data_IF_370561028251
#
_entry.id   IF_370561028251
#
_cell.length_a   1.000
_cell.length_b   1.000
_cell.length_c   1.000
_cell.angle_alpha   90.00
_cell.angle_beta   90.00
_cell.angle_gamma   90.00
#
_symmetry.space_group_name_H-M   'P 1'
#
loop_
_entity.id
_entity.type
_entity.pdbx_description
1 polymer ?
#
# COMPACT_ATOMS: atom_id res chain seq x y z
N UNK A 1 -58.38 10.92 27.29
CA UNK A 1 -57.59 10.21 27.13
C UNK A 1 -56.95 9.35 26.23
N UNK A 2 -58.10 9.07 25.46
CA UNK A 2 -57.70 9.08 24.15
C UNK A 2 -56.77 8.08 23.46
N UNK A 3 -56.56 6.86 23.17
CA UNK A 3 -55.56 6.08 22.34
C UNK A 3 -55.19 6.82 21.18
N UNK A 4 -55.93 7.82 20.19
CA UNK A 4 -55.64 8.33 19.44
C UNK A 4 -54.39 8.84 19.58
N UNK A 5 -53.45 9.38 20.20
CA UNK A 5 -52.25 10.10 20.12
C UNK A 5 -51.18 8.91 20.43
N UNK A 6 -51.33 7.81 21.11
CA UNK A 6 -50.43 6.48 20.80
C UNK A 6 -50.97 6.34 19.72
N UNK A 7 -51.50 6.13 18.46
CA UNK A 7 -51.61 5.40 17.30
C UNK A 7 -51.17 6.62 16.45
N UNK A 8 -51.23 8.41 16.70
CA UNK A 8 -50.18 9.08 16.00
C UNK A 8 -48.77 8.82 16.22
N UNK A 9 -48.47 8.51 17.80
CA UNK A 9 -46.63 8.52 17.81
C UNK A 9 -46.00 6.87 17.12
N UNK A 10 -46.83 6.38 17.28
CA UNK A 10 -46.91 4.83 16.44
C UNK A 10 -46.50 5.34 14.96
N UNK A 11 -47.34 5.90 14.18
CA UNK A 11 -47.24 6.54 13.11
C UNK A 11 -46.03 7.22 12.33
N UNK A 12 -45.56 8.21 13.52
CA UNK A 12 -43.99 9.43 13.28
C UNK A 12 -43.20 8.61 13.69
N UNK A 13 -43.05 7.40 14.48
CA UNK A 13 -42.08 7.04 14.79
C UNK A 13 -41.55 5.88 13.78
N UNK A 14 -42.64 5.31 13.21
CA UNK A 14 -42.28 4.50 11.71
C UNK A 14 -41.83 5.40 10.47
N UNK A 15 -42.21 6.18 10.90
CA UNK A 15 -41.75 7.16 9.76
C UNK A 15 -40.51 7.89 9.41
N UNK A 16 -39.94 7.96 10.74
CA UNK A 16 -38.72 8.69 11.43
C UNK A 16 -37.86 6.46 11.02
N UNK A 17 -38.42 5.93 11.83
CA UNK A 17 -37.32 5.05 11.08
C UNK A 17 -37.20 4.46 9.74
N UNK A 18 -38.13 4.70 9.20
CA UNK A 18 -38.36 4.54 7.55
C UNK A 18 -37.05 5.44 6.89
N UNK A 19 -36.96 6.56 7.21
CA UNK A 19 -36.08 7.65 6.72
C UNK A 19 -35.08 7.21 7.33
N UNK A 20 -34.33 6.77 8.44
CA UNK A 20 -33.27 6.25 9.23
C UNK A 20 -32.93 5.04 8.53
N UNK A 21 -33.78 4.33 7.76
CA UNK A 21 -33.05 2.98 7.36
C UNK A 21 -32.35 3.38 5.70
N UNK A 22 -33.77 4.13 5.04
CA UNK A 22 -33.22 4.82 3.96
C UNK A 22 -31.72 5.49 3.97
N UNK A 23 -31.67 6.23 5.23
CA UNK A 23 -30.09 7.41 5.30
C UNK A 23 -28.77 6.33 5.60
N UNK A 24 -29.17 5.21 6.13
CA UNK A 24 -28.26 4.02 6.49
C UNK A 24 -27.73 3.35 4.87
N UNK A 25 -28.98 2.89 4.62
CA UNK A 25 -28.66 2.66 3.08
C UNK A 25 -27.84 3.21 1.88
N UNK A 26 -27.45 4.54 2.39
CA UNK A 26 -26.99 5.45 1.25
C UNK A 26 -25.92 5.85 1.32
N UNK A 27 -25.36 5.61 3.19
CA UNK A 27 -24.40 5.67 3.35
C UNK A 27 -23.63 4.53 3.32
N UNK A 28 -24.26 3.07 3.75
CA UNK A 28 -23.60 2.12 3.18
C UNK A 28 -22.80 2.21 2.06
N UNK A 29 -23.95 2.43 0.76
CA UNK A 29 -23.82 2.11 -0.78
C UNK A 29 -22.47 3.62 -0.92
N UNK A 30 -22.15 4.74 -0.35
CA UNK A 30 -21.20 5.78 -0.65
C UNK A 30 -20.04 4.87 0.01
N UNK A 31 -20.05 4.77 0.90
CA UNK A 31 -18.67 3.77 1.66
C UNK A 31 -18.17 2.87 1.11
N UNK A 32 -19.44 2.00 0.44
CA UNK A 32 -18.95 0.67 -0.16
C UNK A 32 -18.38 0.87 -1.44
N UNK A 33 -19.04 2.39 -2.07
CA UNK A 33 -18.20 2.81 -3.13
C UNK A 33 -16.72 3.50 -3.04
N UNK A 34 -17.00 4.21 -2.27
CA UNK A 34 -15.27 5.18 -1.45
C UNK A 34 -14.59 4.28 -1.40
N UNK A 35 -14.72 2.96 -0.93
CA UNK A 35 -13.71 1.50 -0.18
C UNK A 35 -13.37 1.29 -1.49
N UNK A 36 -14.27 1.19 -2.80
CA UNK A 36 -13.55 0.33 -3.67
C UNK A 36 -11.77 0.86 -4.04
N UNK A 37 -12.69 2.18 -4.18
CA UNK A 37 -11.34 3.22 -5.04
C UNK A 37 -9.89 2.67 -3.80
N UNK A 38 -10.39 3.13 -2.91
CA UNK A 38 -9.77 2.72 -1.73
C UNK A 38 -8.72 1.54 -1.47
N UNK A 39 -9.62 0.36 -1.62
CA UNK A 39 -9.15 -0.70 -1.61
C UNK A 39 -8.39 -1.14 -2.95
N UNK A 40 -8.41 -0.48 -3.79
CA UNK A 40 -7.24 -0.84 -5.06
C UNK A 40 -5.83 0.04 -4.76
N UNK A 41 -6.15 0.94 -4.46
CA UNK A 41 -5.16 1.45 -3.94
C UNK A 41 -4.02 0.81 -3.06
N UNK A 42 -4.86 0.40 -1.82
CA UNK A 42 -4.07 -0.52 -0.99
C UNK A 42 -3.67 -1.59 -1.33
N UNK A 43 -4.51 -2.49 -2.15
CA UNK A 43 -4.12 -3.75 -2.73
C UNK A 43 -2.40 -3.73 -3.88
N UNK A 44 -2.66 -2.30 -4.47
CA UNK A 44 -1.45 -1.93 -5.57
C UNK A 44 -0.85 -1.87 -4.43
N UNK A 45 -0.46 -1.51 -3.03
CA UNK A 45 0.36 -0.94 -2.04
C UNK A 45 1.32 -1.83 -1.06
N UNK A 46 -0.32 -3.32 -1.08
CA UNK A 46 0.62 -4.12 -0.56
C UNK A 46 0.79 -5.21 -1.37
N UNK A 47 0.58 -5.45 -2.76
CA UNK A 47 1.55 -6.18 -3.54
C UNK A 47 2.94 -5.68 -4.12
N UNK A 48 2.67 -4.45 -4.49
CA UNK A 48 4.19 -3.61 -3.77
C UNK A 48 5.08 -4.28 -2.85
N UNK A 49 4.44 -3.96 -1.68
CA UNK A 49 5.17 -4.45 -0.23
C UNK A 49 5.37 -6.11 -0.03
N UNK A 50 5.14 -6.85 -1.05
CA UNK A 50 5.68 -8.15 -0.89
C UNK A 50 6.42 -8.58 -1.58
N UNK A 51 6.55 -7.89 -3.00
CA UNK A 51 7.71 -7.97 -4.12
C UNK A 51 8.64 -7.18 -3.25
N UNK A 52 8.50 -6.03 -2.68
CA UNK A 52 9.59 -5.76 -2.13
C UNK A 52 10.34 -5.80 -1.18
N UNK A 53 9.62 -6.03 0.00
CA UNK A 53 9.85 -7.05 1.47
C UNK A 53 10.97 -8.34 1.12
N UNK A 54 11.01 -9.09 0.18
CA UNK A 54 11.38 -10.45 0.25
C UNK A 54 12.91 -9.73 -0.75
N UNK A 55 13.14 -8.62 -1.20
CA UNK A 55 14.62 -8.24 -1.69
C UNK A 55 15.59 -7.32 -1.02
N UNK A 56 14.25 -7.09 0.25
CA UNK A 56 15.08 -5.96 1.10
C UNK A 56 15.46 -7.14 2.05
N UNK A 57 14.92 -7.72 2.72
CA UNK A 57 15.74 -8.70 3.64
C UNK A 57 16.59 -9.28 3.18
N UNK A 58 16.58 -10.13 1.43
CA UNK A 58 17.97 -10.75 0.89
C UNK A 58 19.33 -9.32 0.86
N UNK A 59 19.06 -7.91 0.46
CA UNK A 59 19.99 -7.40 0.37
C UNK A 59 20.73 -6.65 1.55
N UNK A 60 20.21 -6.98 2.84
CA UNK A 60 20.23 -6.90 4.05
C UNK A 60 20.91 -7.90 4.89
N UNK A 61 21.00 -9.32 4.20
CA UNK A 61 21.36 -10.68 4.62
C UNK A 61 22.86 -10.00 4.58
N UNK A 62 23.79 -10.73 5.28
CA UNK A 62 25.20 -11.27 5.43
C UNK A 62 25.65 -12.04 4.16
N UNK A 63 24.91 -12.69 3.96
CA UNK A 63 25.25 -13.96 2.95
C UNK A 63 25.46 -13.05 1.31
N UNK A 64 26.56 -13.55 1.03
CA UNK A 64 26.79 -12.70 -0.07
C UNK A 64 26.27 -13.42 -1.49
N UNK A 65 25.66 -14.53 -1.65
CA UNK A 65 24.75 -15.27 -2.44
C UNK A 65 23.47 -14.81 -2.38
N UNK A 66 23.44 -14.81 -1.23
CA UNK A 66 21.84 -14.08 -0.54
C UNK A 66 21.66 -12.38 -1.53
N UNK A 67 22.49 -12.11 -1.20
CA UNK A 67 22.81 -10.61 -1.58
C UNK A 67 22.72 -9.81 -3.34
N UNK A 68 23.22 -11.12 -3.73
CA UNK A 68 23.54 -11.33 -5.19
C UNK A 68 22.48 -11.67 -6.09
N UNK A 69 21.84 -12.69 -5.14
CA UNK A 69 20.43 -12.87 -5.91
C UNK A 69 18.97 -11.88 -5.52
N UNK A 70 19.34 -10.79 -4.61
CA UNK A 70 18.55 -9.71 -3.71
C UNK A 70 18.78 -8.94 -5.52
N UNK A 71 20.18 -8.10 -5.93
CA UNK A 71 20.57 -7.58 -6.90
C UNK A 71 19.41 -8.32 -8.99
N UNK A 72 20.09 -9.57 -8.49
CA UNK A 72 19.58 -9.56 -9.84
C UNK A 72 17.71 -9.96 -10.12
N UNK A 73 17.08 -9.80 -8.62
CA UNK A 73 15.71 -9.91 -9.17
C UNK A 73 15.05 -8.77 -9.10
N UNK A 74 15.90 -7.49 -8.38
CA UNK A 74 15.46 -6.53 -8.40
C UNK A 74 15.74 -6.10 -9.92
N UNK A 75 16.63 -6.44 -10.82
CA UNK A 75 16.66 -6.13 -12.33
C UNK A 75 15.53 -7.02 -12.97
N UNK A 76 15.14 -8.38 -12.44
CA UNK A 76 14.44 -9.34 -12.83
C UNK A 76 13.02 -8.69 -12.48
N UNK A 77 12.28 -7.55 -11.78
CA UNK A 77 11.18 -7.34 -11.41
C UNK A 77 10.89 -6.06 -12.35
N UNK A 78 11.92 -5.04 -12.77
CA UNK A 78 12.11 -3.97 -13.01
C UNK A 78 12.00 -4.31 -14.42
N UNK A 79 12.46 -5.05 -15.21
CA UNK A 79 12.33 -5.50 -16.76
C UNK A 79 10.93 -5.81 -16.92
N UNK A 80 9.97 -6.37 -16.22
CA UNK A 80 8.11 -6.84 -16.37
C UNK A 80 7.49 -5.50 -17.04
N UNK A 81 6.35 -6.23 -17.74
CA UNK A 81 5.39 -5.22 -18.35
C UNK A 81 4.80 -4.35 -16.96
N UNK A 82 4.51 -5.10 -15.68
CA UNK A 82 4.00 -5.23 -14.49
C UNK A 82 4.44 -4.12 -13.79
N UNK A 83 5.77 -3.28 -13.90
CA UNK A 83 6.04 -2.71 -13.33
C UNK A 83 5.11 -1.19 -13.19
N UNK A 84 5.48 -0.75 -12.02
CA UNK A 84 4.60 0.32 -11.30
C UNK A 84 5.81 1.28 -11.21
N UNK A 85 4.59 2.65 -11.45
CA UNK A 85 5.53 4.17 -11.09
C UNK A 85 6.41 4.05 -9.85
N UNK A 86 5.85 3.63 -8.83
CA UNK A 86 6.83 3.19 -7.43
C UNK A 86 7.94 1.97 -7.61
N UNK A 87 7.90 1.32 -8.30
CA UNK A 87 8.93 0.07 -8.91
C UNK A 87 10.12 1.41 -9.67
N UNK A 88 9.71 1.89 -10.65
CA UNK A 88 10.46 2.89 -11.47
C UNK A 88 11.07 4.05 -10.80
N UNK A 89 10.80 4.46 -9.08
CA UNK A 89 10.96 5.28 -8.93
C UNK A 89 12.38 4.90 -7.83
N UNK A 90 12.16 3.52 -6.80
CA UNK A 90 12.78 2.57 -6.40
C UNK A 90 14.31 2.73 -7.23
N UNK A 91 14.41 2.07 -8.50
CA UNK A 91 14.96 2.42 -9.49
C UNK A 91 16.06 3.40 -9.22
N UNK A 92 15.51 4.52 -9.93
CA UNK A 92 16.14 5.62 -10.55
C UNK A 92 16.96 6.47 -8.68
N UNK A 93 16.37 6.23 -7.60
CA UNK A 93 16.08 6.53 -6.34
C UNK A 93 17.78 5.50 -6.43
N UNK A 94 18.34 4.23 -6.32
CA UNK A 94 18.94 3.40 -6.36
C UNK A 94 20.51 3.95 -7.54
N UNK A 95 20.06 3.91 -8.30
CA UNK A 95 21.37 4.71 -9.68
C UNK A 95 21.40 6.12 -9.04
N UNK A 96 20.74 6.75 -8.46
CA UNK A 96 21.42 8.03 -8.16
C UNK A 96 22.30 7.79 -6.83
N UNK A 97 22.07 7.12 -6.02
CA UNK A 97 22.69 6.63 -4.71
C UNK A 97 23.76 6.27 -5.60
N UNK A 98 24.00 5.10 -6.10
CA UNK A 98 25.11 4.64 -6.40
C UNK A 98 26.16 5.53 -7.16
N UNK A 99 25.85 6.40 -7.70
CA UNK A 99 26.12 7.48 -9.09
C UNK A 99 26.92 8.81 -7.93
N UNK A 100 26.11 8.85 -6.76
CA UNK A 100 26.68 9.66 -5.46
C UNK A 100 27.97 9.94 -5.29
N UNK A 101 29.26 10.42 -5.64
CA UNK A 101 30.88 10.54 -5.32
C UNK A 101 30.43 10.47 -3.49
N UNK A 102 29.76 10.76 -2.80
CA UNK A 102 30.18 10.84 -1.39
C UNK A 102 30.16 8.75 -1.10
N UNK A 103 28.78 8.62 -1.82
CA UNK A 103 28.48 6.96 -1.82
C UNK A 103 29.97 5.86 -2.03
N UNK A 104 30.30 6.33 -3.69
CA UNK A 104 31.26 5.45 -4.56
C UNK A 104 32.33 5.54 -3.14
N UNK A 105 32.61 7.01 -2.40
CA UNK A 105 33.86 7.08 -1.90
C UNK A 105 33.94 6.29 -0.37
N UNK A 106 33.03 5.77 -0.28
CA UNK A 106 32.89 5.44 1.44
C UNK A 106 32.81 3.57 1.10
N UNK A 107 32.43 3.30 0.02
CA UNK A 107 32.20 1.49 -0.53
C UNK A 107 34.01 1.53 -1.06
N UNK A 108 34.99 2.76 -1.45
CA UNK A 108 36.44 1.84 -1.62
C UNK A 108 36.66 2.04 -0.29
N UNK A 109 36.27 3.10 0.86
CA UNK A 109 37.37 3.06 2.02
C UNK A 109 37.36 1.45 2.63
N UNK A 110 35.89 1.11 2.40
CA UNK A 110 35.46 -0.27 3.22
C UNK A 110 36.25 -1.76 2.40
N UNK A 111 36.33 -1.48 1.13
CA UNK A 111 37.07 -2.48 0.18
C UNK A 111 38.72 -2.18 0.81
N UNK A 112 39.17 -1.06 1.08
CA UNK A 112 40.26 -1.13 1.37
C UNK A 112 41.29 -1.34 2.80
N UNK A 113 40.55 -1.86 3.60
CA UNK A 113 40.84 -2.30 4.70
C UNK A 113 40.63 -3.86 4.83
N UNK A 114 41.76 -4.58 4.87
CA UNK A 114 42.21 -5.89 4.90
C UNK A 114 41.89 -6.24 6.65
N UNK A 115 41.19 -7.45 6.75
CA UNK A 115 40.73 -7.92 7.95
C UNK A 115 41.79 -8.49 8.34
#
# INVERSE_FOLDING_TARGET
>A
MDGAWIGWAGVVVSVVSACAAVGATVVTLREGRAMRRNTEFLAHRDQWWQRWAWIADRALCSDEDANAAASLMVHALTTRRWVTEDDNWVLRELERRETDPATQRRRDDDDLRPE
#
